data_IF_483737853506
#
_entry.id   IF_483737853506
#
_cell.length_a   1.000
_cell.length_b   1.000
_cell.length_c   1.000
_cell.angle_alpha   90.00
_cell.angle_beta   90.00
_cell.angle_gamma   90.00
#
_symmetry.space_group_name_H-M   'P 1'
#
loop_
_entity.id
_entity.type
_entity.pdbx_description
1 polymer ?
#
# COMPACT_ATOMS: atom_id res chain seq x y z
N UNK A 1 -2.33 6.68 -16.54
CA UNK A 1 -1.12 7.49 -15.66
C UNK A 1 0.05 6.69 -16.10
N UNK A 2 0.68 8.07 -16.11
CA UNK A 2 2.14 7.69 -16.91
C UNK A 2 3.27 8.65 -15.74
N UNK A 3 4.75 8.12 -15.52
CA UNK A 3 5.43 9.12 -15.07
C UNK A 3 6.26 9.28 -16.22
N UNK A 4 6.60 10.52 -16.65
CA UNK A 4 7.06 11.16 -17.75
C UNK A 4 8.69 11.02 -17.66
N UNK A 5 9.29 11.91 -16.64
CA UNK A 5 10.78 11.69 -15.85
C UNK A 5 10.45 11.97 -14.28
N UNK A 6 11.65 11.50 -14.15
CA UNK A 6 12.18 11.52 -12.48
C UNK A 6 13.43 11.86 -12.49
N UNK A 7 13.86 13.30 -11.66
CA UNK A 7 14.73 13.58 -10.84
C UNK A 7 15.05 13.24 -9.27
N UNK A 8 16.31 13.16 -9.25
CA UNK A 8 16.46 12.47 -7.93
C UNK A 8 17.91 12.86 -7.43
N UNK A 9 18.23 13.86 -6.27
CA UNK A 9 19.40 14.37 -5.73
C UNK A 9 19.53 13.79 -4.53
N UNK A 10 20.58 13.17 -3.67
CA UNK A 10 21.35 12.67 -2.93
C UNK A 10 19.71 11.46 -1.47
N UNK A 11 18.94 11.06 -3.06
CA UNK A 11 18.18 9.47 -2.54
C UNK A 11 19.23 8.29 -2.59
N UNK A 12 18.58 7.64 -1.29
CA UNK A 12 19.71 6.80 -1.58
C UNK A 12 20.92 6.49 -1.68
N UNK A 13 21.00 5.70 -2.82
CA UNK A 13 22.42 5.70 -3.36
C UNK A 13 23.04 6.72 -4.73
N UNK A 14 21.54 7.50 -4.76
CA UNK A 14 21.44 8.55 -6.17
C UNK A 14 22.09 9.71 -5.61
N UNK A 15 23.29 9.81 -6.10
CA UNK A 15 24.01 11.44 -5.77
C UNK A 15 23.25 12.49 -6.92
N UNK A 16 22.98 12.08 -8.11
CA UNK A 16 22.17 13.18 -8.57
C UNK A 16 21.68 12.07 -10.00
N UNK A 17 20.42 11.99 -10.37
CA UNK A 17 20.00 11.38 -11.85
C UNK A 17 18.90 12.01 -12.42
N UNK A 18 18.66 12.37 -13.61
CA UNK A 18 16.92 12.34 -14.04
C UNK A 18 17.08 11.48 -15.11
N UNK A 19 15.79 10.93 -15.22
CA UNK A 19 15.67 10.41 -16.51
C UNK A 19 13.82 10.22 -16.77
N UNK A 20 14.26 9.90 -18.35
CA UNK A 20 12.85 9.72 -18.96
C UNK A 20 12.51 8.35 -19.58
N UNK A 21 11.18 8.23 -19.18
CA UNK A 21 10.72 7.37 -19.25
C UNK A 21 10.08 6.75 -20.16
N UNK A 22 10.12 5.30 -20.62
CA UNK A 22 8.30 4.91 -21.79
C UNK A 22 7.09 4.98 -21.34
N UNK A 23 6.59 5.51 -22.35
CA UNK A 23 5.17 5.54 -21.49
C UNK A 23 4.39 4.24 -21.55
N UNK A 24 4.57 3.05 -21.89
CA UNK A 24 3.66 1.69 -21.52
C UNK A 24 5.16 1.23 -20.74
N UNK A 25 6.54 0.33 -20.88
CA UNK A 25 6.97 -0.33 -20.48
C UNK A 25 8.47 0.16 -20.10
N UNK A 26 8.96 0.24 -19.11
CA UNK A 26 10.50 0.32 -18.52
C UNK A 26 10.83 -0.80 -17.79
N UNK A 27 12.15 -0.97 -18.52
CA UNK A 27 12.78 -2.65 -18.08
C UNK A 27 13.91 -2.19 -17.30
N UNK A 28 14.46 -2.57 -16.03
CA UNK A 28 15.40 -1.53 -15.32
C UNK A 28 16.17 -2.96 -14.94
N UNK A 29 17.32 -2.95 -15.56
CA UNK A 29 18.17 -3.61 -15.54
C UNK A 29 19.63 -3.57 -14.67
N UNK A 30 20.22 -4.23 -13.78
CA UNK A 30 21.68 -4.70 -13.03
C UNK A 30 21.30 -5.43 -11.43
N UNK A 31 22.97 -5.73 -11.47
CA UNK A 31 22.89 -6.19 -10.74
C UNK A 31 22.30 -6.18 -9.44
N UNK A 32 22.49 -6.58 -7.99
CA UNK A 32 21.38 -7.04 -6.62
C UNK A 32 22.45 -5.53 -5.96
N UNK A 33 21.66 -4.68 -5.36
CA UNK A 33 22.17 -3.48 -4.58
C UNK A 33 22.93 -2.32 -5.72
N UNK A 34 22.56 -2.54 -6.49
CA UNK A 34 23.01 -1.28 -7.60
C UNK A 34 21.91 -0.19 -7.02
N UNK A 35 20.55 -0.08 -7.08
CA UNK A 35 19.91 0.77 -6.83
C UNK A 35 18.34 0.83 -7.48
N UNK A 36 18.45 -0.46 -7.96
CA UNK A 36 16.38 -0.82 -9.22
C UNK A 36 15.52 -0.47 -8.33
N UNK A 37 15.50 -1.34 -6.75
CA UNK A 37 14.40 -1.00 -6.03
C UNK A 37 14.42 0.40 -5.13
N UNK A 38 15.40 0.87 -4.93
CA UNK A 38 15.73 2.56 -4.79
C UNK A 38 14.99 3.35 -5.92
N UNK A 39 15.07 3.27 -6.92
CA UNK A 39 14.46 3.66 -8.10
C UNK A 39 12.86 3.87 -8.02
N UNK A 40 12.49 2.60 -8.09
CA UNK A 40 11.12 2.09 -7.67
C UNK A 40 10.77 2.77 -6.52
N UNK A 41 11.17 2.55 -5.52
CA UNK A 41 10.92 3.40 -4.15
C UNK A 41 10.79 4.86 -4.41
N UNK A 42 11.43 5.39 -5.18
CA UNK A 42 11.27 6.68 -5.37
C UNK A 42 9.78 7.20 -6.21
N UNK A 43 9.54 6.43 -6.77
CA UNK A 43 8.38 6.38 -7.49
C UNK A 43 6.96 6.20 -6.74
N UNK A 44 7.18 5.48 -5.84
CA UNK A 44 6.31 5.34 -4.97
C UNK A 44 5.69 6.24 -4.01
N UNK A 45 7.35 6.78 -3.68
CA UNK A 45 7.12 7.92 -2.51
C UNK A 45 6.51 9.16 -3.09
N UNK A 46 6.84 9.67 -4.62
CA UNK A 46 6.02 10.75 -4.97
C UNK A 46 4.65 10.45 -5.14
N UNK A 47 4.08 9.25 -4.96
CA UNK A 47 2.50 8.86 -5.32
C UNK A 47 1.87 9.25 -4.30
N UNK A 48 2.50 8.52 -3.02
CA UNK A 48 1.86 8.91 -1.73
C UNK A 48 2.39 9.14 -0.64
N UNK A 49 3.60 9.82 -0.49
CA UNK A 49 4.40 10.64 0.44
C UNK A 49 4.83 8.96 1.56
N UNK A 50 4.82 7.77 1.39
CA UNK A 50 5.38 7.21 2.11
C UNK A 50 6.26 5.89 1.18
N UNK A 51 7.33 5.72 2.07
CA UNK A 51 8.14 4.44 1.14
C UNK A 51 7.49 3.27 2.11
N UNK A 52 7.55 1.71 0.76
CA UNK A 52 7.16 1.04 0.73
C UNK A 52 8.58 -0.11 2.23
N UNK A 53 9.50 0.51 2.24
CA UNK A 53 10.68 -0.01 3.17
C UNK A 53 11.22 0.85 4.25
N UNK A 54 11.23 2.38 4.07
CA UNK A 54 11.78 2.69 4.97
C UNK A 54 10.55 3.71 6.10
N UNK A 55 11.23 3.18 7.28
CA UNK A 55 9.78 3.95 8.07
C UNK A 55 10.07 5.50 8.54
N UNK A 56 11.31 5.59 8.32
CA UNK A 56 11.43 7.49 8.75
C UNK A 56 11.79 8.12 7.51
N UNK A 57 11.57 8.94 6.77
CA UNK A 57 12.01 9.82 5.61
C UNK A 57 13.64 10.09 5.96
N UNK A 58 14.31 9.84 6.86
CA UNK A 58 15.38 10.11 6.65
C UNK A 58 16.48 8.70 6.40
N UNK A 59 15.91 7.69 6.45
CA UNK A 59 16.37 6.70 5.96
C UNK A 59 16.25 6.92 4.37
N UNK A 60 15.99 7.34 3.72
CA UNK A 60 15.66 7.91 1.98
C UNK A 60 16.84 8.38 1.50
N UNK A 61 17.71 9.40 2.91
CA UNK A 61 18.88 10.39 2.13
C UNK A 61 19.59 10.31 2.46
N UNK A 62 20.73 9.99 1.34
CA UNK A 62 22.15 9.82 1.08
C UNK A 62 23.18 9.85 2.44
N UNK A 63 23.83 9.05 2.83
CA UNK A 63 24.56 9.19 4.41
C UNK A 63 25.25 10.68 4.50
N UNK A 64 25.72 10.89 3.28
CA UNK A 64 26.77 12.11 3.46
C UNK A 64 25.98 13.70 3.18
N UNK A 65 24.74 13.30 2.94
CA UNK A 65 24.02 14.56 2.11
C UNK A 65 22.58 15.16 3.69
N UNK A 66 22.37 16.37 3.69
CA UNK A 66 21.62 17.02 4.80
C UNK A 66 20.00 16.78 4.10
N UNK A 67 19.79 16.55 3.20
CA UNK A 67 18.69 16.62 2.06
C UNK A 67 18.75 16.10 1.15
N UNK A 68 17.36 15.35 0.65
CA UNK A 68 17.22 14.87 -0.75
C UNK A 68 15.75 14.97 -1.58
N UNK A 69 16.42 15.53 -2.76
CA UNK A 69 14.93 16.04 -3.63
C UNK A 69 14.91 14.94 -4.38
N UNK A 70 13.61 14.70 -4.50
CA UNK A 70 13.00 14.02 -5.39
C UNK A 70 11.83 14.70 -6.09
N UNK A 71 11.38 14.87 -7.54
CA UNK A 71 10.58 15.43 -8.44
C UNK A 71 9.96 14.58 -10.20
N UNK A 72 8.93 14.52 -10.12
CA UNK A 72 8.44 13.52 -11.23
C UNK A 72 7.55 14.40 -11.87
N UNK A 73 7.39 14.40 -13.60
CA UNK A 73 6.73 14.99 -14.58
C UNK A 73 5.64 13.56 -14.80
N UNK A 74 4.58 14.26 -14.68
CA UNK A 74 3.64 13.07 -14.35
C UNK A 74 2.34 13.22 -16.11
N UNK A 75 2.01 12.59 -16.42
CA UNK A 75 0.68 12.73 -17.06
C UNK A 75 -0.74 11.52 -16.80
N UNK A 76 -1.49 12.08 -16.07
CA UNK A 76 -2.63 11.85 -15.86
C UNK A 76 -3.93 12.85 -15.80
N UNK A 77 -5.03 11.99 -16.34
CA UNK A 77 -6.53 12.39 -16.68
C UNK A 77 -6.17 13.35 -17.99
N UNK A 78 -5.49 13.20 -19.11
CA UNK A 78 -5.40 14.17 -20.30
C UNK A 78 -4.51 15.72 -19.58
N UNK A 79 -4.06 15.59 -18.54
CA UNK A 79 -2.87 16.90 -17.95
C UNK A 79 -1.91 16.22 -17.38
N UNK A 80 -1.08 17.25 -17.40
CA UNK A 80 0.32 16.91 -17.00
C UNK A 80 0.54 18.00 -15.86
N UNK A 81 1.34 17.16 -14.68
CA UNK A 81 1.31 17.15 -13.35
C UNK A 81 2.83 17.18 -12.88
N UNK A 82 3.63 18.50 -11.75
CA UNK A 82 4.51 18.25 -11.54
C UNK A 82 4.59 17.72 -9.95
N UNK A 83 5.40 16.74 -9.39
CA UNK A 83 5.17 16.55 -8.33
C UNK A 83 6.54 16.68 -7.15
N UNK A 84 6.94 17.44 -6.49
CA UNK A 84 8.46 17.29 -6.18
C UNK A 84 8.42 17.11 -4.48
N UNK A 85 8.94 16.63 -3.93
CA UNK A 85 9.37 16.18 -2.57
C UNK A 85 10.98 17.03 -1.83
N UNK A 86 10.67 17.34 -0.88
CA UNK A 86 12.48 17.47 -0.04
C UNK A 86 12.41 17.24 1.21
N UNK A 87 13.19 16.06 1.62
CA UNK A 87 13.97 15.32 3.02
C UNK A 87 14.76 16.48 3.39
N UNK A 88 14.55 16.14 4.80
CA UNK A 88 15.48 16.75 5.25
C UNK A 88 15.57 15.69 6.49
N UNK A 89 17.06 16.00 7.53
CA UNK A 89 17.33 15.26 8.58
C UNK A 89 17.00 16.00 9.92
N UNK A 90 16.69 17.11 9.59
CA UNK A 90 16.69 17.88 11.35
C UNK A 90 15.17 18.26 11.31
N UNK A 91 14.10 18.52 9.85
CA UNK A 91 12.94 19.20 9.46
C UNK A 91 12.41 18.29 9.18
N UNK A 92 11.36 18.88 9.25
CA UNK A 92 9.59 18.38 8.58
C UNK A 92 10.18 18.51 6.87
N UNK A 93 10.05 17.04 6.06
CA UNK A 93 9.76 17.56 4.64
C UNK A 93 8.85 18.30 4.13
N UNK A 94 8.95 18.92 2.64
CA UNK A 94 8.38 19.93 1.85
C UNK A 94 8.07 19.02 0.82
N UNK A 95 6.71 19.25 0.67
CA UNK A 95 5.81 18.81 -0.49
C UNK A 95 5.40 19.74 -1.71
N UNK A 96 5.05 19.45 -3.01
CA UNK A 96 4.47 20.58 -3.54
C UNK A 96 4.06 19.63 -5.25
N UNK A 97 2.81 20.13 -5.24
CA UNK A 97 2.14 20.10 -6.53
C UNK A 97 1.80 20.45 -7.32
N UNK A 98 2.39 20.84 -8.83
CA UNK A 98 2.65 21.91 -9.45
C UNK A 98 3.21 23.48 -9.11
N UNK A 99 4.47 23.31 -8.27
CA UNK A 99 5.21 24.13 -7.51
C UNK A 99 4.00 24.96 -6.22
N UNK A 100 2.71 24.42 -6.50
CA UNK A 100 1.55 24.72 -5.19
C UNK A 100 2.11 23.99 -3.82
N UNK A 101 2.34 24.49 -2.45
CA UNK A 101 3.25 23.45 -1.47
C UNK A 101 1.65 22.67 -1.21
N UNK A 102 2.14 21.06 -0.51
CA UNK A 102 0.81 21.04 -0.23
C UNK A 102 1.15 20.36 1.27
N UNK A 103 -0.15 20.27 2.04
CA UNK A 103 0.02 20.50 3.37
C UNK A 103 -0.09 19.23 4.39
N UNK A 104 -0.22 18.14 3.03
CA UNK A 104 -0.16 16.01 3.29
C UNK A 104 0.16 15.96 2.43
N UNK A 105 0.11 14.31 2.53
CA UNK A 105 0.53 13.11 1.08
C UNK A 105 -0.23 12.97 0.54
N UNK A 106 -1.85 13.36 0.99
CA UNK A 106 -3.14 13.13 -0.20
C UNK A 106 -3.12 14.27 -0.87
N UNK A 107 -2.49 15.02 -1.47
CA UNK A 107 -2.11 15.69 -2.36
C UNK A 107 -1.74 15.23 -3.52
N UNK A 108 -0.35 14.84 -3.18
CA UNK A 108 0.82 13.42 -4.27
C UNK A 108 -0.27 12.45 -4.24
N UNK A 109 -1.14 11.61 -3.63
CA UNK A 109 -2.23 10.44 -4.01
C UNK A 109 -3.15 11.06 -4.98
N UNK A 110 -3.87 12.21 -5.10
CA UNK A 110 -4.58 12.70 -5.73
C UNK A 110 -3.70 12.71 -7.64
N UNK A 111 -2.49 12.79 -7.98
CA UNK A 111 -2.62 13.56 -8.93
C UNK A 111 -2.11 11.75 -9.67
N UNK A 112 -1.49 10.91 -9.02
CA UNK A 112 -1.32 9.54 -9.25
C UNK A 112 -0.87 8.17 -8.52
N UNK A 113 -1.29 7.05 -9.03
CA UNK A 113 -1.44 6.14 -8.18
C UNK A 113 -0.28 5.00 -8.49
N UNK A 114 -0.29 4.04 -8.17
CA UNK A 114 1.01 3.53 -7.95
C UNK A 114 0.47 1.98 -7.15
N UNK A 115 1.02 0.66 -8.20
CA UNK A 115 0.68 -0.72 -7.23
C UNK A 115 1.62 -1.12 -7.51
N UNK A 116 2.52 -1.91 -6.35
CA UNK A 116 4.11 -2.01 -6.05
C UNK A 116 4.30 -3.23 -5.84
N UNK A 117 4.58 -3.75 -6.71
CA UNK A 117 4.85 -5.41 -5.95
C UNK A 117 5.97 -6.17 -5.81
N UNK A 118 6.44 -6.71 -4.93
CA UNK A 118 7.90 -6.81 -4.65
C UNK A 118 8.04 -8.92 -4.00
N UNK A 119 8.74 -9.30 -3.68
CA UNK A 119 8.95 -10.48 -3.73
C UNK A 119 8.07 -10.51 -1.84
N UNK A 120 8.41 -9.63 -1.00
CA UNK A 120 7.60 -10.31 0.61
C UNK A 120 5.86 -10.14 -0.22
N UNK A 121 5.39 -9.14 -1.08
CA UNK A 121 4.01 -9.56 -1.24
C UNK A 121 3.53 -11.04 -1.41
N UNK A 122 4.41 -11.59 -2.08
CA UNK A 122 4.60 -13.12 -1.79
C UNK A 122 3.77 -13.91 -0.60
N UNK A 123 4.41 -13.31 0.30
CA UNK A 123 3.92 -13.91 1.93
C UNK A 123 2.84 -12.90 2.30
N UNK A 124 2.38 -11.96 1.83
CA UNK A 124 0.94 -11.67 1.82
C UNK A 124 0.02 -12.09 3.26
N UNK A 125 -0.12 -13.57 2.25
CA UNK A 125 -1.37 -14.56 2.76
C UNK A 125 -1.05 -15.24 3.93
N UNK A 126 0.27 -15.38 4.48
CA UNK A 126 1.01 -16.42 5.49
C UNK A 126 1.29 -15.15 6.48
N UNK A 127 1.15 -14.18 5.90
CA UNK A 127 1.80 -13.22 7.36
C UNK A 127 0.18 -12.98 8.14
N UNK A 128 0.24 -12.14 9.36
CA UNK A 128 -0.24 -11.75 10.16
C UNK A 128 -1.56 -11.01 9.93
N UNK A 129 -2.78 -10.72 10.34
CA UNK A 129 -3.34 -9.58 10.06
C UNK A 129 -3.14 -8.22 9.95
N UNK A 130 -2.01 -8.02 10.89
CA UNK A 130 -1.31 -6.31 9.95
C UNK A 130 -0.45 -5.84 8.98
N UNK A 131 -0.25 -7.29 8.13
CA UNK A 131 0.04 -6.91 6.83
C UNK A 131 -0.87 -6.80 6.15
N UNK A 132 -2.20 -7.76 5.89
CA UNK A 132 -3.20 -7.35 5.32
C UNK A 132 -3.93 -5.91 5.88
N UNK A 133 -4.00 -5.37 7.05
CA UNK A 133 -4.64 -4.24 6.91
C UNK A 133 -3.38 -3.19 6.56
N UNK A 134 -2.31 -3.44 6.72
CA UNK A 134 -1.74 -2.61 5.64
C UNK A 134 -1.68 -2.59 3.94
N UNK A 135 -1.47 -3.71 3.47
CA UNK A 135 -2.39 -3.89 1.80
C UNK A 135 -3.28 -2.78 1.80
N UNK A 136 -4.83 -3.40 2.55
CA UNK A 136 -5.69 -2.49 2.45
C UNK A 136 -6.26 -1.05 2.66
N UNK A 137 -5.33 -0.58 3.52
CA UNK A 137 -4.70 0.98 4.11
C UNK A 137 -4.06 1.58 2.66
N UNK A 138 -2.76 1.02 2.48
CA UNK A 138 -1.95 1.48 1.29
C UNK A 138 -3.11 1.65 0.41
N UNK A 139 -3.79 0.99 -0.10
CA UNK A 139 -4.79 0.84 -1.95
C UNK A 139 -5.31 2.08 -1.37
N UNK A 140 -6.11 1.68 -0.27
CA UNK A 140 -7.57 2.93 0.36
C UNK A 140 -6.86 4.07 0.58
N UNK A 141 -5.91 4.26 1.15
CA UNK A 141 -5.50 5.80 1.15
C UNK A 141 -4.64 6.79 0.21
N UNK A 142 -4.74 5.87 -0.91
CA UNK A 142 -4.42 6.58 -2.32
C UNK A 142 -5.72 6.85 -3.28
N UNK A 143 -6.79 5.93 -2.59
CA UNK A 143 -8.00 6.17 -3.64
C UNK A 143 -8.50 6.87 -3.08
N UNK A 144 -9.23 6.85 -1.56
CA UNK A 144 -9.91 7.99 -1.12
C UNK A 144 -9.63 8.65 0.03
N UNK A 145 -9.86 10.03 -0.07
CA UNK A 145 -8.90 10.84 0.99
C UNK A 145 -9.62 11.29 2.03
N UNK A 146 -10.71 10.21 2.15
CA UNK A 146 -11.26 10.84 3.49
C UNK A 146 -11.34 9.82 3.92
N UNK A 147 -10.81 8.50 3.63
CA UNK A 147 -10.20 7.31 4.33
C UNK A 147 -8.58 7.27 4.86
N UNK A 148 -8.20 7.87 4.38
CA UNK A 148 -6.64 8.43 4.75
C UNK A 148 -6.52 9.38 5.63
N UNK A 149 -7.35 10.27 5.79
CA UNK A 149 -7.68 11.79 7.05
C UNK A 149 -8.20 10.67 8.33
N UNK A 150 -9.46 10.08 8.24
CA UNK A 150 -9.92 8.87 8.82
C UNK A 150 -9.01 8.32 9.70
N UNK A 151 -8.18 7.25 9.06
CA UNK A 151 -7.05 6.61 8.91
C UNK A 151 -6.01 7.25 10.24
N UNK A 152 -5.35 8.37 9.54
CA UNK A 152 -4.28 9.22 10.38
C UNK A 152 -4.84 9.81 11.81
N UNK A 153 -6.38 10.06 11.65
CA UNK A 153 -7.04 10.42 13.20
C UNK A 153 -7.46 9.62 13.81
N UNK A 154 -7.80 8.36 13.58
CA UNK A 154 -7.95 6.99 14.10
C UNK A 154 -6.34 6.56 14.77
N UNK A 155 -5.32 6.39 14.41
CA UNK A 155 -3.90 6.11 14.47
C UNK A 155 -3.61 7.17 15.95
N UNK A 156 -3.66 8.54 15.78
CA UNK A 156 -3.28 9.21 16.66
C UNK A 156 -4.13 9.03 17.96
N UNK A 157 -5.54 8.85 18.02
CA UNK A 157 -6.93 8.62 18.76
C UNK A 157 -6.05 7.13 19.85
N UNK A 158 -5.97 6.27 18.91
CA UNK A 158 -5.01 4.89 19.52
C UNK A 158 -3.87 4.60 20.20
N UNK A 159 -3.19 6.08 19.95
CA UNK A 159 -1.70 6.19 20.17
C UNK A 159 -1.96 6.52 21.81
N UNK A 160 -2.67 7.69 21.50
CA UNK A 160 -2.90 8.51 23.13
C UNK A 160 -3.90 7.38 23.97
N UNK A 161 -5.38 7.15 23.75
CA UNK A 161 -6.10 5.85 24.05
C UNK A 161 -4.91 5.24 24.77
N UNK A 162 -4.10 4.45 24.29
CA UNK A 162 -2.96 3.45 24.73
C UNK A 162 -1.98 3.68 25.38
N UNK A 163 -1.62 5.45 25.53
CA UNK A 163 -0.63 5.70 26.44
C UNK A 163 -1.87 6.07 28.10
N UNK A 164 -2.79 6.54 27.95
CA UNK A 164 -3.84 6.63 28.68
C UNK A 164 -4.07 5.49 29.69
N UNK A 165 -4.30 4.64 28.87
CA UNK A 165 -4.51 2.69 29.32
C UNK A 165 -2.93 2.26 30.44
N UNK A 166 -2.07 2.48 29.67
CA UNK A 166 -0.57 2.19 30.11
C UNK A 166 -0.70 2.82 31.42
N UNK A 167 -0.47 4.76 31.35
CA UNK A 167 -0.20 5.55 32.58
C UNK A 167 -1.41 4.91 33.33
N UNK A 168 -2.61 4.61 33.51
CA UNK A 168 -3.27 5.53 34.20
C UNK A 168 -3.12 4.06 35.91
N UNK A 169 -2.26 3.51 35.62
CA UNK A 169 -1.59 2.85 36.98
C UNK A 169 -0.97 4.08 38.23
N UNK A 170 -0.63 4.75 37.65
CA UNK A 170 -0.03 5.72 38.67
C UNK A 170 -0.98 6.78 38.59
N UNK A 171 -1.75 7.08 37.58
CA UNK A 171 -2.58 8.09 37.51
C UNK A 171 -4.13 7.84 36.69
N UNK A 172 -4.68 7.49 37.78
CA UNK A 172 -5.84 7.08 37.74
C UNK A 172 -7.43 7.98 37.01
N UNK A 173 -7.02 9.43 37.20
CA UNK A 173 -7.61 10.56 36.89
C UNK A 173 -7.21 10.12 35.23
N UNK A 174 -6.58 10.28 34.47
CA UNK A 174 -6.41 9.80 33.17
C UNK A 174 -7.74 9.11 32.41
N UNK A 175 -8.51 8.14 33.46
CA UNK A 175 -9.33 7.39 32.62
C UNK A 175 -10.87 7.88 32.40
N UNK A 176 -10.95 9.32 33.29
CA UNK A 176 -11.79 10.12 32.82
C UNK A 176 -11.84 10.91 31.13
N UNK A 177 -10.54 10.82 30.84
CA UNK A 177 -10.60 11.38 29.31
C UNK A 177 -11.29 10.04 28.13
N UNK A 178 -11.36 9.01 28.90
CA UNK A 178 -11.24 7.49 27.84
C UNK A 178 -12.51 7.80 27.27
N UNK A 179 -13.84 8.65 27.47
CA UNK A 179 -15.34 8.25 27.05
C UNK A 179 -15.02 9.11 25.61
N UNK A 180 -14.26 10.36 26.01
CA UNK A 180 -14.13 11.49 24.89
C UNK A 180 -13.17 10.79 23.40
N UNK A 181 -12.10 10.26 23.56
CA UNK A 181 -11.04 9.45 22.87
C UNK A 181 -12.33 7.98 22.07
N UNK A 182 -13.07 7.40 23.07
CA UNK A 182 -13.65 6.55 22.59
C UNK A 182 -14.90 6.31 21.25
N UNK A 183 -15.25 7.98 21.87
CA UNK A 183 -16.66 7.82 21.03
C UNK A 183 -15.69 8.87 19.28
N UNK A 184 -14.97 9.26 19.61
CA UNK A 184 -14.14 9.77 18.53
C UNK A 184 -13.60 8.44 17.33
N UNK A 185 -13.16 7.75 18.05
CA UNK A 185 -12.32 6.57 17.85
C UNK A 185 -13.58 5.29 17.26
N UNK A 186 -14.42 5.43 17.37
CA UNK A 186 -15.96 4.94 16.94
C UNK A 186 -16.24 5.27 15.81
N UNK A 187 -16.22 6.82 15.94
CA UNK A 187 -16.74 7.63 14.39
C UNK A 187 -15.71 7.62 13.37
N UNK A 188 -14.57 7.58 13.56
CA UNK A 188 -13.36 7.09 12.50
C UNK A 188 -13.45 5.73 12.34
N UNK A 189 -13.76 4.87 13.52
CA UNK A 189 -13.34 3.69 13.05
C UNK A 189 -14.44 3.15 12.37
N UNK A 190 -16.10 3.53 12.01
CA UNK A 190 -16.92 3.38 11.09
C UNK A 190 -16.40 3.86 9.74
N UNK A 191 -16.08 4.49 9.65
CA UNK A 191 -15.55 5.44 8.43
C UNK A 191 -14.47 4.46 7.85
N UNK A 192 -13.33 3.58 8.39
CA UNK A 192 -12.58 2.87 7.87
C UNK A 192 -13.64 1.46 7.88
N UNK A 193 -14.01 0.87 8.51
CA UNK A 193 -14.91 -0.35 8.38
C UNK A 193 -15.99 -0.55 6.93
N UNK A 194 -16.06 0.73 6.93
CA UNK A 194 -17.00 1.22 5.51
C UNK A 194 -16.44 0.82 4.08
N UNK A 195 -14.94 1.40 4.05
CA UNK A 195 -14.33 1.01 3.21
C UNK A 195 -13.54 0.31 3.04
N UNK A 196 -13.05 -0.13 4.04
CA UNK A 196 -12.43 -1.57 4.33
C UNK A 196 -13.25 -2.75 3.61
N UNK A 197 -14.35 -3.06 3.82
CA UNK A 197 -15.16 -3.67 3.44
C UNK A 197 -16.06 -3.73 2.15
N UNK A 198 -16.00 -2.63 1.28
CA UNK A 198 -16.24 -2.26 -0.07
C UNK A 198 -15.05 -2.64 -0.69
N UNK A 199 -13.52 -1.86 0.21
CA UNK A 199 -12.41 -2.57 -0.83
C UNK A 199 -11.99 -4.49 -0.98
N UNK A 200 -12.58 -5.02 0.30
CA UNK A 200 -12.72 -6.32 0.43
C UNK A 200 -13.44 -6.72 -0.60
N UNK A 201 -14.64 -6.60 -1.11
CA UNK A 201 -16.04 -6.84 -1.37
C UNK A 201 -14.92 -6.87 -3.60
N UNK A 202 -14.39 -5.56 -3.92
CA UNK A 202 -14.41 -5.47 -5.19
C UNK A 202 -12.91 -6.48 -5.05
N UNK A 203 -11.91 -6.29 -4.44
CA UNK A 203 -10.55 -7.26 -4.30
C UNK A 203 -11.30 -8.66 -4.11
N UNK A 204 -11.86 -9.66 -3.37
CA UNK A 204 -12.60 -10.34 -3.72
C UNK A 204 -13.32 -10.79 -4.95
N UNK A 205 -13.59 -10.36 -5.61
CA UNK A 205 -14.56 -10.30 -6.87
C UNK A 205 -13.23 -10.28 -8.18
N UNK A 206 -12.35 -9.46 -7.97
CA UNK A 206 -11.34 -9.15 -9.00
C UNK A 206 -10.37 -10.35 -8.52
N UNK A 207 -9.70 -10.82 -7.43
CA UNK A 207 -8.44 -11.87 -6.84
C UNK A 207 -9.29 -12.99 -7.67
N UNK A 208 -10.78 -13.47 -7.46
CA UNK A 208 -11.12 -14.47 -7.57
C UNK A 208 -10.86 -15.05 -8.75
N UNK A 209 -11.40 -14.45 -9.57
CA UNK A 209 -11.17 -14.08 -11.34
C UNK A 209 -9.99 -14.67 -11.45
N UNK A 210 -8.39 -14.24 -11.30
CA UNK A 210 -7.44 -13.72 -11.33
C UNK A 210 -6.92 -15.22 -11.06
N UNK A 211 -7.24 -15.54 -9.75
CA UNK A 211 -6.89 -17.00 -8.99
C UNK A 211 -7.14 -18.06 -10.13
N UNK A 212 -8.36 -17.74 -10.66
CA UNK A 212 -9.00 -19.25 -11.07
C UNK A 212 -8.55 -19.09 -13.01
N UNK A 213 -8.31 -18.04 -12.91
CA UNK A 213 -7.53 -18.21 -14.61
C UNK A 213 -6.30 -18.67 -14.12
N UNK A 214 -5.46 -17.98 -13.37
CA UNK A 214 -3.83 -18.73 -13.14
C UNK A 214 -4.17 -19.89 -12.55
N UNK A 215 -4.54 -20.48 -11.85
CA UNK A 215 -4.83 -22.07 -11.52
C UNK A 215 -5.09 -22.78 -12.58
N UNK A 216 -5.91 -22.16 -13.92
CA UNK A 216 -6.27 -23.21 -14.24
C UNK A 216 -7.95 -23.77 -14.27
N UNK A 217 -8.44 -22.60 -13.89
CA UNK A 217 -9.84 -23.45 -13.27
C UNK A 217 -10.41 -24.48 -12.00
N UNK A 218 -8.74 -24.75 -11.28
CA UNK A 218 -8.67 -26.04 -10.59
C UNK A 218 -8.96 -25.65 -9.12
N UNK A 219 -8.81 -23.73 -8.86
CA UNK A 219 -9.25 -23.51 -7.67
C UNK A 219 -9.85 -22.35 -7.71
N UNK A 220 -10.34 -22.43 -5.92
CA UNK A 220 -11.12 -21.24 -5.69
C UNK A 220 -10.77 -20.58 -4.59
N UNK A 221 -10.44 -19.12 -4.83
CA UNK A 221 -10.10 -18.30 -4.05
C UNK A 221 -11.15 -17.46 -3.33
N UNK A 222 -11.14 -17.21 -1.98
CA UNK A 222 -12.68 -16.61 -1.27
C UNK A 222 -11.87 -15.31 -0.50
N UNK A 223 -12.12 -14.34 -0.31
CA UNK A 223 -11.95 -13.62 0.32
C UNK A 223 -12.64 -12.61 1.10
N UNK A 224 -12.90 -12.25 2.67
CA UNK A 224 -13.98 -12.46 3.34
C UNK A 224 -13.59 -11.25 4.64
N UNK A 225 -13.99 -9.83 4.55
CA UNK A 225 -13.96 -9.23 5.55
C UNK A 225 -13.86 -8.99 6.51
N UNK A 226 -12.91 -9.05 7.71
CA UNK A 226 -13.38 -9.61 9.48
C UNK A 226 -13.32 -8.45 10.08
N UNK A 227 -14.00 -7.62 11.11
CA UNK A 227 -14.28 -6.88 11.86
C UNK A 227 -14.23 -7.64 13.20
N UNK A 228 -14.71 -6.49 14.21
CA UNK A 228 -14.55 -6.82 15.42
C UNK A 228 -16.56 -7.28 15.45
N UNK A 229 -16.58 -8.31 16.71
CA UNK A 229 -17.62 -9.18 16.52
C UNK A 229 -19.05 -8.67 16.58
N UNK A 230 -19.15 -7.42 17.45
CA UNK A 230 -20.32 -6.35 17.39
C UNK A 230 -20.92 -6.28 15.98
N UNK A 231 -19.73 -5.91 15.08
CA UNK A 231 -20.24 -5.90 13.90
C UNK A 231 -20.72 -6.91 13.00
N UNK A 232 -22.27 -6.71 12.97
CA UNK A 232 -22.78 -8.29 12.09
C UNK A 232 -23.00 -8.06 11.09
N UNK A 233 -23.02 -6.87 10.75
CA UNK A 233 -23.46 -6.58 9.03
C UNK A 233 -22.51 -5.22 8.38
N UNK A 234 -20.94 -5.48 8.25
CA UNK A 234 -20.45 -4.65 7.87
C UNK A 234 -20.86 -3.38 6.50
N UNK A 235 -21.83 -3.83 5.77
CA UNK A 235 -22.56 -3.82 4.94
C UNK A 235 -24.11 -2.31 5.58
N UNK A 236 -24.05 -2.91 7.04
CA UNK A 236 -24.90 -1.29 7.41
C UNK A 236 -24.90 -0.13 7.19
N UNK A 237 -25.90 0.79 7.12
CA UNK A 237 -25.63 2.23 7.28
C UNK A 237 -24.79 2.69 8.37
N UNK A 238 -23.79 3.86 8.22
CA UNK A 238 -22.65 4.26 8.77
C UNK A 238 -23.30 4.55 10.55
N UNK A 239 -24.28 5.10 10.33
CA UNK A 239 -24.74 5.29 12.33
C UNK A 239 -24.70 3.84 13.33
N UNK A 240 -25.03 2.60 12.03
CA UNK A 240 -25.88 1.47 12.59
C UNK A 240 -24.48 0.93 12.94
N UNK A 241 -23.50 1.04 12.00
CA UNK A 241 -21.96 0.49 12.35
C UNK A 241 -21.16 1.34 13.40
N UNK A 242 -21.29 2.84 13.45
CA UNK A 242 -21.20 3.71 14.76
C UNK A 242 -21.61 2.79 15.99
N UNK A 243 -22.95 3.11 15.88
CA UNK A 243 -23.61 2.14 17.70
C UNK A 243 -23.11 0.48 17.58
N UNK A 244 -22.90 -0.32 16.34
CA UNK A 244 -22.33 -1.63 17.01
C UNK A 244 -20.74 -1.30 17.33
N UNK A 245 -19.56 -0.46 17.03
CA UNK A 245 -18.71 -0.32 17.67
C UNK A 245 -18.62 0.29 18.75
N UNK A 246 -19.49 1.13 19.11
CA UNK A 246 -19.47 1.50 20.11
C UNK A 246 -19.99 0.61 21.55
N UNK A 247 -20.86 0.10 21.35
CA UNK A 247 -21.71 -1.50 22.08
C UNK A 247 -20.52 -2.12 21.93
N UNK A 248 -19.25 -2.34 21.05
CA UNK A 248 -18.13 -3.29 21.29
C UNK A 248 -17.73 -2.78 22.36
N UNK A 249 -16.58 -1.41 22.06
CA UNK A 249 -15.89 -0.77 22.98
C UNK A 249 -16.28 -0.48 24.35
N UNK A 250 -17.79 -0.47 24.84
CA UNK A 250 -18.22 -0.46 25.98
C UNK A 250 -18.62 -1.56 26.38
N UNK A 251 -18.53 -2.24 25.89
CA UNK A 251 -18.32 -4.04 26.16
C UNK A 251 -16.94 -4.25 26.81
N UNK A 252 -15.88 -4.48 25.89
CA UNK A 252 -14.20 -4.36 26.31
C UNK A 252 -14.13 -3.42 27.55
N UNK A 253 -14.28 -2.30 27.58
CA UNK A 253 -13.91 -1.12 29.17
C UNK A 253 -12.88 -1.84 29.96
N UNK A 254 -13.98 -2.75 30.45
CA UNK A 254 -12.84 -3.29 32.40
C UNK A 254 -12.08 -4.12 31.52
N UNK A 255 -12.03 -4.86 30.38
CA UNK A 255 -11.27 -6.05 30.24
C UNK A 255 -9.72 -5.00 29.50
N UNK A 256 -10.18 -3.93 29.04
CA UNK A 256 -9.18 -2.98 28.35
C UNK A 256 -8.25 -1.66 29.30
N UNK A 257 -8.65 -1.89 30.27
CA UNK A 257 -8.62 -1.09 31.52
C UNK A 257 -7.68 -1.94 32.62
N UNK A 258 -8.48 -3.54 32.53
CA UNK A 258 -6.90 -4.87 33.19
C UNK A 258 -5.59 -5.11 32.52
N UNK A 259 -5.60 -5.29 31.02
CA UNK A 259 -5.25 -5.55 30.14
C UNK A 259 -4.22 -4.22 29.67
N UNK A 260 -4.70 -3.21 30.31
CA UNK A 260 -3.96 -2.01 29.19
C UNK A 260 -3.43 -1.26 27.86
N UNK A 261 -4.66 -2.38 27.28
CA UNK A 261 -4.46 -2.63 26.05
C UNK A 261 -5.63 -1.81 24.97
N UNK A 262 -6.27 -1.33 24.30
CA UNK A 262 -6.67 -1.30 23.40
C UNK A 262 -7.66 -2.33 22.50
N UNK A 263 -8.67 -3.37 22.90
CA UNK A 263 -9.01 -4.18 22.66
C UNK A 263 -10.32 -3.87 21.26
N UNK A 264 -10.35 -3.53 21.25
CA UNK A 264 -11.90 -2.81 20.73
C UNK A 264 -11.43 -2.17 19.44
N UNK A 265 -12.16 -2.27 18.21
CA UNK A 265 -11.83 -1.24 16.81
C UNK A 265 -11.28 -1.92 15.49
N UNK A 266 -11.02 -0.96 14.74
CA UNK A 266 -10.45 -1.87 13.18
C UNK A 266 -9.45 -1.85 13.34
N UNK A 267 -8.38 -1.73 14.25
CA UNK A 267 -6.76 -2.28 14.55
C UNK A 267 -6.58 -3.49 14.61
N UNK A 268 -8.11 -3.81 14.96
CA UNK A 268 -8.11 -5.71 15.10
C UNK A 268 -8.61 -6.07 13.33
N UNK A 269 -9.03 -5.99 12.86
CA UNK A 269 -9.76 -6.07 11.82
C UNK A 269 -8.72 -6.87 10.87
N UNK A 270 -9.72 -8.04 9.51
CA UNK A 270 -8.78 -8.84 8.78
C UNK A 270 -8.96 -8.73 7.65
N UNK A 271 -8.48 -9.86 6.68
CA UNK A 271 -8.39 -10.29 5.66
C UNK A 271 -9.02 -11.65 5.63
N UNK A 272 -9.98 -12.06 5.80
CA UNK A 272 -10.07 -13.72 5.65
C UNK A 272 -9.65 -14.17 4.26
N UNK A 273 -8.69 -15.50 4.01
CA UNK A 273 -8.71 -15.61 2.70
C UNK A 273 -8.37 -17.21 2.83
N UNK A 274 -9.68 -17.97 1.70
CA UNK A 274 -9.38 -18.83 1.49
C UNK A 274 -9.52 -19.52 0.23
N UNK A 275 -8.59 -21.07 0.36
CA UNK A 275 -8.73 -21.66 -1.47
C UNK A 275 -9.27 -22.87 -0.98
N UNK A 276 -10.27 -22.80 -1.85
CA UNK A 276 -11.32 -24.59 -1.66
C UNK A 276 -11.73 -24.41 -0.32
N UNK A 277 -12.38 -23.16 0.04
CA UNK A 277 -12.68 -23.54 1.82
C UNK A 277 -12.00 -23.58 2.65
N UNK A 278 -10.15 -23.72 2.74
CA UNK A 278 -9.34 -23.82 4.05
C UNK A 278 -9.17 -22.70 3.91
N UNK A 279 -8.68 -22.02 4.79
CA UNK A 279 -8.11 -21.07 5.45
C UNK A 279 -6.53 -20.86 4.48
N UNK A 280 -6.30 -20.23 4.00
CA UNK A 280 -5.35 -20.08 3.00
C UNK A 280 -3.53 -19.91 3.96
N UNK A 281 -3.81 -19.20 5.11
CA UNK A 281 -2.82 -18.83 5.75
C UNK A 281 -2.19 -20.42 6.10
N UNK A 282 -2.75 -21.37 6.48
CA UNK A 282 -2.65 -22.10 7.78
C UNK A 282 -2.73 -23.79 6.38
N UNK A 283 -3.26 -23.41 5.59
CA UNK A 283 -3.44 -24.71 5.06
C UNK A 283 -2.62 -24.64 2.99
N UNK A 284 -2.27 -23.42 2.69
CA UNK A 284 -1.66 -23.54 1.39
C UNK A 284 -0.54 -23.95 1.16
N UNK A 285 -0.54 -24.52 -0.13
CA UNK A 285 0.82 -24.59 -0.62
C UNK A 285 1.91 -23.25 -1.25
N UNK A 286 3.52 -23.64 -0.96
CA UNK A 286 3.95 -22.05 -1.87
C UNK A 286 3.31 -21.88 -3.56
N UNK A 287 3.01 -22.67 -4.04
CA UNK A 287 2.19 -21.86 -5.29
C UNK A 287 1.04 -21.60 -4.65
N UNK A 288 0.23 -22.14 -4.54
CA UNK A 288 -1.14 -21.64 -4.14
C UNK A 288 -0.74 -20.02 -3.66
N UNK A 289 -0.09 -19.81 -2.44
CA UNK A 289 0.13 -18.98 -2.06
C UNK A 289 1.08 -17.85 -3.04
N UNK A 290 1.74 -17.92 -4.40
CA UNK A 290 2.53 -16.89 -5.12
C UNK A 290 1.29 -16.78 -5.61
N UNK A 291 0.12 -17.73 -6.64
CA UNK A 291 -0.72 -17.69 -6.86
C UNK A 291 -1.88 -16.31 -6.42
N UNK A 292 -2.31 -16.82 -5.16
CA UNK A 292 -3.05 -16.09 -4.23
C UNK A 292 -2.48 -14.48 -4.77
N UNK A 293 -1.31 -14.41 -3.94
CA UNK A 293 -0.41 -13.14 -4.27
C UNK A 293 -0.92 -12.33 -5.19
N UNK A 294 -0.12 -13.03 -6.38
CA UNK A 294 -0.35 -12.40 -7.82
C UNK A 294 -1.96 -11.83 -8.26
N UNK A 295 -2.87 -12.86 -7.50
CA UNK A 295 -4.88 -12.49 -7.99
C UNK A 295 -4.57 -10.93 -7.01
N UNK A 296 -4.17 -11.07 -6.46
CA UNK A 296 -4.51 -9.57 -4.79
C UNK A 296 -3.88 -8.41 -5.75
N UNK A 297 -2.71 -8.48 -5.94
CA UNK A 297 -2.12 -7.41 -6.74
C UNK A 297 -2.59 -7.00 -7.95
N UNK A 298 -2.75 -7.93 -9.10
CA UNK A 298 -3.73 -7.56 -10.05
C UNK A 298 -5.13 -7.28 -9.75
N UNK A 299 -5.59 -7.40 -9.00
CA UNK A 299 -6.90 -7.05 -8.42
C UNK A 299 -6.97 -6.16 -7.90
N UNK A 300 -6.32 -5.32 -7.14
CA UNK A 300 -5.53 -3.89 -6.72
C UNK A 300 -5.92 -2.95 -7.67
N UNK A 301 -4.50 -3.22 -9.05
CA UNK A 301 -4.54 -2.55 -10.31
C UNK A 301 -6.01 -2.47 -10.95
N UNK A 302 -6.89 -3.60 -10.80
CA UNK A 302 -8.38 -3.36 -11.34
C UNK A 302 -9.06 -2.59 -10.82
N UNK A 303 -8.99 -2.52 -9.24
CA UNK A 303 -9.61 -1.56 -8.26
C UNK A 303 -9.31 -0.56 -8.76
N UNK A 304 -8.05 0.10 -9.15
CA UNK A 304 -7.60 1.39 -9.18
C UNK A 304 -8.42 1.98 -10.77
N UNK A 305 -8.06 1.27 -11.49
CA UNK A 305 -8.84 1.28 -12.94
C UNK A 305 -9.80 1.81 -12.77
N UNK A 306 -10.92 1.06 -12.36
CA UNK A 306 -12.48 1.12 -11.99
C UNK A 306 -12.56 2.42 -11.25
N UNK A 307 -11.46 2.77 -10.30
CA UNK A 307 -12.39 3.64 -9.27
C UNK A 307 -11.57 5.08 -9.82
N UNK A 308 -11.00 5.34 -10.81
CA UNK A 308 -10.42 6.21 -11.22
C UNK A 308 -10.32 6.38 -12.90
N UNK A 309 -10.82 5.53 -13.55
CA UNK A 309 -10.71 5.54 -15.19
C UNK A 309 -9.51 5.35 -16.20
N UNK A 310 -8.62 5.05 -15.08
CA UNK A 310 -6.88 5.01 -15.34
C UNK A 310 -6.15 3.76 -14.74
N UNK A 311 -5.06 3.25 -15.44
CA UNK A 311 -4.36 2.17 -15.28
C UNK A 311 -3.38 2.80 -14.11
N UNK A 312 -3.29 2.31 -12.33
CA UNK A 312 -2.18 3.59 -11.86
C UNK A 312 -1.02 2.82 -12.63
N UNK A 313 0.22 3.17 -11.85
CA UNK A 313 1.42 3.06 -12.36
C UNK A 313 2.01 1.36 -11.75
N UNK A 314 1.89 0.38 -12.78
CA UNK A 314 2.48 -0.58 -12.02
C UNK A 314 4.12 -1.32 -11.83
N UNK A 315 4.50 -1.09 -10.53
CA UNK A 315 5.90 -1.40 -10.19
C UNK A 315 6.17 -3.15 -9.78
N UNK A 316 7.55 -3.66 -10.34
CA UNK A 316 7.47 -4.96 -10.86
C UNK A 316 8.75 -5.42 -9.87
N UNK A 317 9.30 -5.10 -8.32
CA UNK A 317 10.35 -5.25 -7.77
C UNK A 317 10.92 -6.58 -7.81
N UNK A 318 11.79 -7.39 -9.02
CA UNK A 318 12.43 -8.87 -8.57
C UNK A 318 11.70 -10.01 -8.65
N UNK A 319 10.26 -9.50 -8.66
CA UNK A 319 8.73 -10.30 -8.25
C UNK A 319 9.07 -11.59 -9.46
N UNK A 320 9.13 -11.25 -10.98
CA UNK A 320 8.80 -12.36 -11.93
C UNK A 320 9.83 -13.22 -11.59
N UNK A 321 11.43 -13.01 -11.08
CA UNK A 321 12.43 -14.17 -11.37
C UNK A 321 12.34 -14.85 -9.95
N UNK A 322 10.90 -14.76 -8.98
CA UNK A 322 10.31 -15.78 -7.73
C UNK A 322 9.14 -16.47 -8.35
N UNK A 323 8.94 -16.56 -9.44
CA UNK A 323 7.59 -17.05 -10.49
C UNK A 323 8.57 -17.77 -11.69
N UNK A 324 7.39 -19.14 -10.72
CA UNK A 324 7.37 -20.19 -12.54
C UNK A 324 6.91 -19.43 -14.28
N UNK A 325 7.79 -19.78 -14.99
CA UNK A 325 7.23 -19.56 -16.07
C UNK A 325 5.99 -19.35 -16.84
N UNK A 326 5.16 -20.09 -16.16
CA UNK A 326 3.02 -20.20 -16.45
C UNK A 326 2.93 -18.92 -15.70
N UNK A 327 3.05 -18.73 -14.42
CA UNK A 327 3.19 -17.73 -13.41
C UNK A 327 4.00 -15.98 -14.02
N UNK A 328 4.76 -16.12 -14.88
CA UNK A 328 5.50 -14.85 -15.11
C UNK A 328 4.52 -14.65 -16.71
N UNK A 329 4.49 -15.88 -17.24
CA UNK A 329 3.34 -15.32 -18.81
C UNK A 329 2.32 -15.01 -18.15
N UNK A 330 1.42 -15.46 -17.24
CA UNK A 330 0.14 -14.77 -16.61
C UNK A 330 0.76 -13.47 -16.40
N UNK A 331 1.27 -12.95 -15.97
CA UNK A 331 1.51 -11.85 -15.37
C UNK A 331 1.95 -10.75 -16.53
N UNK A 332 2.93 -11.34 -17.45
CA UNK A 332 3.19 -10.78 -18.59
C UNK A 332 1.79 -10.65 -19.90
N UNK A 333 1.20 -11.21 -19.73
CA UNK A 333 -0.41 -10.96 -20.43
C UNK A 333 -1.35 -10.43 -19.95
N UNK A 334 -0.88 -9.28 -18.57
CA UNK A 334 -2.27 -9.15 -18.01
C UNK A 334 -1.45 -7.16 -17.50
N UNK A 335 -0.46 -7.04 -17.40
CA UNK A 335 -0.09 -5.90 -17.36
C UNK A 335 0.26 -4.79 -18.38
N UNK A 336 -0.87 -5.25 -19.59
CA UNK A 336 -1.26 -4.38 -20.82
C UNK A 336 -2.09 -3.26 -20.35
N UNK A 337 -1.78 -1.69 -21.12
CA UNK A 337 -3.15 -1.09 -20.52
C UNK A 337 -2.52 0.20 -19.85
N UNK A 338 -1.35 0.25 -18.99
CA UNK A 338 -0.88 1.24 -18.19
C UNK A 338 0.84 0.92 -18.12
N UNK A 339 1.78 2.08 -17.77
CA UNK A 339 2.90 2.15 -17.71
C UNK A 339 3.31 0.87 -16.29
N UNK A 340 4.77 0.14 -16.60
CA UNK A 340 4.89 -0.60 -16.02
C UNK A 340 6.50 -0.54 -16.33
N UNK A 341 6.45 -0.58 -14.74
CA UNK A 341 8.08 -0.56 -14.12
C UNK A 341 8.60 -1.86 -13.91
N UNK A 342 9.67 -2.80 -14.42
CA UNK A 342 9.82 -3.87 -13.75
C UNK A 342 12.04 -4.25 -13.34
N UNK A 343 11.87 -4.43 -12.65
CA UNK A 343 13.53 -4.84 -12.06
C UNK A 343 13.72 -5.79 -12.29
N UNK A 344 14.80 -6.48 -12.57
CA UNK A 344 15.53 -7.67 -13.25
C UNK A 344 17.22 -7.72 -12.84
N UNK A 345 17.37 -8.85 -12.53
CA UNK A 345 18.85 -8.98 -12.22
C UNK A 345 20.11 -9.47 -13.25
N UNK A 346 19.36 -10.66 -14.02
CA UNK A 346 19.81 -10.83 -15.30
C UNK A 346 19.80 -10.23 -16.90
N UNK A 347 19.83 -10.81 -17.67
CA UNK A 347 19.94 -10.26 -18.82
C UNK A 347 18.87 -11.33 -19.21
N UNK A 348 17.67 -11.07 -19.43
CA UNK A 348 16.83 -11.39 -19.41
C UNK A 348 15.98 -11.19 -20.48
N UNK A 349 15.29 -12.18 -21.69
CA UNK A 349 14.71 -11.60 -22.92
C UNK A 349 13.68 -11.21 -22.32
N UNK A 350 13.25 -10.68 -21.73
CA UNK A 350 12.26 -9.59 -21.01
C UNK A 350 12.27 -8.68 -21.72
N UNK A 351 13.14 -7.38 -22.00
CA UNK A 351 13.08 -6.27 -22.54
C UNK A 351 12.62 -6.38 -24.07
N UNK A 352 13.15 -7.73 -24.50
CA UNK A 352 12.70 -8.02 -26.04
C UNK A 352 11.45 -8.57 -26.47
N UNK A 353 10.61 -9.21 -24.96
CA UNK A 353 9.51 -9.83 -25.40
C UNK A 353 8.37 -8.63 -24.94
N UNK A 354 8.48 -7.22 -24.04
CA UNK A 354 8.09 -6.42 -24.24
C UNK A 354 8.25 -5.20 -25.02
N UNK A 355 9.22 -4.90 -25.87
CA UNK A 355 9.08 -3.37 -26.39
C UNK A 355 9.41 -2.53 -25.72
N UNK A 356 9.27 -2.54 -24.72
CA UNK A 356 9.77 -1.24 -23.72
C UNK A 356 11.26 -1.06 -23.82
N UNK A 357 11.34 0.44 -22.91
CA UNK A 357 12.62 1.00 -23.09
C UNK A 357 13.43 0.46 -21.82
N UNK A 358 14.51 0.05 -22.25
CA UNK A 358 15.73 -0.59 -21.08
C UNK A 358 16.50 0.31 -20.21
N UNK A 359 16.80 0.30 -19.24
CA UNK A 359 17.76 1.03 -18.53
C UNK A 359 19.00 -0.03 -17.72
N UNK A 360 20.13 0.53 -17.51
CA UNK A 360 21.59 -0.11 -16.57
C UNK A 360 21.64 0.82 -15.83
N UNK A 361 21.21 0.10 -14.11
CA UNK A 361 21.48 0.77 -12.90
C UNK A 361 22.83 0.16 -12.86
N UNK A 362 24.15 0.99 -12.30
CA UNK A 362 25.34 1.03 -11.12
C UNK A 362 25.22 2.11 -10.61
N UNK A 363 25.70 1.06 -9.76
CA UNK A 363 25.88 2.36 -8.88
C UNK A 363 25.05 3.66 -7.83
N UNK A 364 24.06 3.40 -8.20
CA UNK A 364 23.41 4.68 -8.44
C UNK A 364 23.26 5.18 -9.54
N UNK A 365 23.82 5.15 -10.73
CA UNK A 365 23.53 5.88 -11.88
C UNK A 365 23.03 4.66 -12.84
N UNK A 366 21.77 5.68 -13.76
CA UNK A 366 21.29 4.99 -15.01
C UNK A 366 21.47 5.27 -16.59
N UNK A 367 22.26 4.17 -17.27
CA UNK A 367 22.53 4.71 -18.44
C UNK A 367 21.57 3.76 -19.75
#
# INVERSE_FOLDING_TARGET
MRILELELQHFRNYSGQRVSFDPDCNVIFGENAQGKTNLLEAIVYLSCGKSPRARTDREMIAFDAPAAVLEAGISARDREFRTRVELYRDRRRKMWVNQVPAKNSAALSQVYHTVFFCPDDLYLIREGAAARRRFMDTALCQLRPRYAAALAEYHRLYDHKTRILRDSEERPDLLELLPDFNERMVRFGAVLVHYRRQFAEALNRYAARHHRECSGGRERLEITYQTVSSVTDPAAEGEVLTEQLRAHMESHQGAERASRMCLSGPHKDDLVITIDGREAKSYSSQGQTRTAALALKLAEREIYQNATGEYPVLLLDDVLSELDPRRQEFVLNRIAGGQVFITCCEDDRLPVLLGGKVFHVKQGAIG
#
